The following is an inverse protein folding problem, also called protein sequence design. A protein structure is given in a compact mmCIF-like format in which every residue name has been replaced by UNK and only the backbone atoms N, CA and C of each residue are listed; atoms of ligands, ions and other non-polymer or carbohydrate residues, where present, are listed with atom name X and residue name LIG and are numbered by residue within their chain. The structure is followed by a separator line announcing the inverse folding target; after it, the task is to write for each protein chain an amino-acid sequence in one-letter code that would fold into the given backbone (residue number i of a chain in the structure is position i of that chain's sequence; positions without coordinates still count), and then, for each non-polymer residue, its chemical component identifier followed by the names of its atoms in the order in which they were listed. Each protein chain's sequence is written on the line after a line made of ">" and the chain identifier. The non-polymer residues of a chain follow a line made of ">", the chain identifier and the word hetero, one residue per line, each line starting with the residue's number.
data_IF_827053111297
#
_entry.id   IF_827053111297
#
_cell.length_a   1.000
_cell.length_b   1.000
_cell.length_c   1.000
_cell.angle_alpha   90.00
_cell.angle_beta   90.00
_cell.angle_gamma   90.00
#
_symmetry.space_group_name_H-M   'P 1'
#
loop_
_entity.id
_entity.type
_entity.pdbx_description
1 polymer ?
#
# COMPACT_ATOMS: atom_id res chain seq x y z
N UNK A 1 4.30 40.85 -80.78
CA UNK A 1 3.42 40.63 -81.21
C UNK A 1 3.04 38.78 -80.29
N UNK A 2 2.98 38.81 -79.53
CA UNK A 2 1.63 39.18 -79.17
C UNK A 2 1.25 37.70 -78.92
N UNK A 3 0.95 36.42 -77.98
CA UNK A 3 -0.06 35.63 -77.36
C UNK A 3 -0.85 34.65 -78.21
N UNK A 4 -1.45 33.50 -78.07
CA UNK A 4 -2.05 33.10 -76.76
C UNK A 4 -1.18 31.86 -76.28
N UNK A 5 -1.25 31.11 -74.98
CA UNK A 5 -0.59 29.71 -74.86
C UNK A 5 -1.93 29.44 -73.41
N UNK A 6 -2.73 28.97 -73.54
CA UNK A 6 -3.29 27.90 -72.56
C UNK A 6 -3.56 28.13 -71.15
N UNK A 7 -4.62 28.24 -70.57
CA UNK A 7 -5.02 28.01 -69.49
C UNK A 7 -5.37 26.25 -69.00
N UNK A 8 -4.45 25.79 -68.23
CA UNK A 8 -5.31 25.19 -67.10
C UNK A 8 -3.81 23.94 -65.72
N UNK A 9 -4.61 24.08 -64.65
CA UNK A 9 -3.82 23.21 -64.25
C UNK A 9 -2.55 23.72 -62.87
N UNK A 10 -3.01 24.22 -61.90
CA UNK A 10 -1.93 24.37 -60.90
C UNK A 10 -3.48 25.28 -59.88
N UNK A 11 -4.15 24.15 -59.72
CA UNK A 11 -4.96 24.73 -58.11
C UNK A 11 -5.61 22.94 -57.66
N UNK A 12 -4.28 22.03 -57.36
CA UNK A 12 -5.28 20.72 -57.00
C UNK A 12 -3.82 20.32 -55.50
N UNK A 13 -2.92 21.76 -55.42
CA UNK A 13 -1.76 21.42 -54.48
C UNK A 13 -2.28 21.94 -53.07
N UNK A 14 -3.23 22.79 -52.82
CA UNK A 14 -3.00 23.56 -51.53
C UNK A 14 -4.19 23.29 -50.74
N UNK A 15 -5.08 22.70 -51.48
CA UNK A 15 -6.38 22.34 -50.40
C UNK A 15 -6.32 20.50 -49.83
N UNK A 16 -5.24 20.03 -50.68
CA UNK A 16 -4.76 18.43 -49.78
C UNK A 16 -4.06 18.58 -49.01
N UNK A 17 -3.15 19.53 -48.59
CA UNK A 17 -2.36 19.70 -47.79
C UNK A 17 -2.71 20.16 -46.53
N UNK A 18 -4.22 20.68 -46.36
CA UNK A 18 -4.51 21.51 -45.45
C UNK A 18 -5.61 20.15 -44.52
N UNK A 19 -6.04 18.86 -45.33
CA UNK A 19 -7.14 18.33 -44.81
C UNK A 19 -6.07 16.92 -43.84
N UNK A 20 -4.53 16.43 -44.40
CA UNK A 20 -3.21 15.96 -44.00
C UNK A 20 -3.20 15.77 -42.33
N UNK A 21 -2.92 17.01 -41.99
CA UNK A 21 -2.24 18.03 -40.80
C UNK A 21 -3.80 17.51 -39.54
N UNK A 22 -4.56 17.33 -39.73
CA UNK A 22 -5.28 17.38 -38.91
C UNK A 22 -5.61 15.54 -38.45
N UNK A 23 -4.90 15.05 -38.33
CA UNK A 23 -4.82 13.42 -38.12
C UNK A 23 -3.61 13.27 -37.50
N UNK A 24 -3.05 14.34 -36.33
CA UNK A 24 -1.55 13.97 -35.63
C UNK A 24 -2.40 13.89 -34.28
N UNK A 25 -1.90 13.06 -33.63
CA UNK A 25 -2.47 13.39 -31.82
C UNK A 25 -3.34 12.65 -31.44
N UNK A 26 -3.81 11.33 -31.61
CA UNK A 26 -4.21 10.06 -30.65
C UNK A 26 -2.97 9.40 -30.30
N UNK A 27 -2.08 9.97 -29.52
CA UNK A 27 -1.12 9.06 -28.58
C UNK A 27 -2.26 8.75 -27.00
N UNK A 28 -2.47 7.81 -27.12
CA UNK A 28 -3.32 7.47 -25.99
C UNK A 28 -1.97 6.56 -25.13
N UNK A 29 -1.31 7.23 -24.36
CA UNK A 29 -0.33 6.48 -23.49
C UNK A 29 -1.14 5.71 -22.44
N UNK A 30 -1.01 4.53 -22.22
CA UNK A 30 -1.83 3.48 -21.65
C UNK A 30 -1.35 4.20 -20.29
N UNK A 31 -1.17 5.11 -19.95
CA UNK A 31 -0.74 5.42 -18.10
C UNK A 31 -2.11 4.32 -17.58
N UNK A 32 -1.87 2.67 -17.45
CA UNK A 32 -2.50 2.53 -16.85
C UNK A 32 -1.32 2.58 -15.41
N UNK A 33 -1.94 3.34 -14.65
CA UNK A 33 -1.87 3.95 -13.16
C UNK A 33 -0.47 2.63 -12.63
N UNK A 34 -0.52 2.72 -11.47
CA UNK A 34 0.38 1.98 -10.51
C UNK A 34 -0.48 0.88 -10.65
N UNK A 35 0.59 -0.63 -10.77
CA UNK A 35 -0.50 -1.45 -10.43
C UNK A 35 -1.02 -1.94 -9.14
N UNK A 36 -0.81 -1.22 -8.04
CA UNK A 36 -1.66 -1.57 -7.16
C UNK A 36 -1.95 0.34 -6.64
N UNK A 37 -3.22 -0.02 -5.44
CA UNK A 37 -3.30 1.19 -5.06
C UNK A 37 -2.20 1.84 -4.25
N UNK A 38 -2.68 3.67 -4.16
CA UNK A 38 -1.63 4.49 -3.24
C UNK A 38 -1.92 4.18 -2.03
N UNK A 39 -2.98 3.96 -1.62
CA UNK A 39 -3.46 3.69 -0.56
C UNK A 39 -3.44 2.22 -0.14
N UNK A 40 -2.64 1.19 1.12
CA UNK A 40 -1.67 0.56 1.36
C UNK A 40 -2.49 -0.10 2.11
N UNK A 41 -2.66 -1.60 1.33
CA UNK A 41 -3.22 -2.59 1.19
C UNK A 41 -2.92 -3.69 2.12
N UNK A 42 -3.52 -4.12 3.47
CA UNK A 42 -2.98 -5.66 4.18
C UNK A 42 -3.92 -6.79 3.90
N UNK A 43 -3.44 -7.77 4.27
CA UNK A 43 -3.92 -9.04 4.66
C UNK A 43 -3.18 -9.70 5.67
N UNK A 44 -3.92 -10.20 6.64
CA UNK A 44 -3.54 -11.06 7.07
C UNK A 44 -2.78 -12.63 6.73
N UNK A 45 -1.69 -13.16 6.62
CA UNK A 45 -0.98 -14.18 6.44
C UNK A 45 -1.14 -15.53 7.40
N UNK A 46 -0.93 -15.15 8.71
CA UNK A 46 -1.14 -16.21 9.75
C UNK A 46 -0.61 -15.72 11.32
N UNK A 47 -0.95 -16.26 12.17
CA UNK A 47 -0.28 -15.94 13.54
C UNK A 47 -0.07 -17.59 13.92
N UNK A 48 1.37 -17.38 14.62
CA UNK A 48 2.78 -17.97 15.54
C UNK A 48 1.84 -19.48 15.69
N UNK A 49 0.77 -19.07 16.62
CA UNK A 49 0.25 -19.63 17.56
C UNK A 49 -1.28 -19.47 17.99
N UNK A 50 -2.00 -20.12 18.31
CA UNK A 50 -3.62 -19.39 18.87
C UNK A 50 -3.26 -19.38 20.32
N UNK A 51 -2.44 -20.34 21.12
CA UNK A 51 -2.07 -20.24 22.48
C UNK A 51 -0.71 -19.72 23.04
N UNK A 52 -0.96 -18.68 23.99
CA UNK A 52 0.61 -18.27 24.22
C UNK A 52 0.44 -18.23 25.73
N UNK A 53 1.94 -18.93 26.28
CA UNK A 53 1.76 -18.97 27.97
C UNK A 53 2.52 -17.45 27.86
N UNK A 54 1.75 -17.01 29.48
CA UNK A 54 2.23 -15.44 29.68
C UNK A 54 3.87 -15.29 29.61
N UNK A 55 4.21 -13.84 29.71
CA UNK A 55 5.90 -13.67 29.79
C UNK A 55 6.82 -14.60 29.52
N UNK A 56 6.32 -15.99 28.72
CA UNK A 56 7.68 -16.52 27.55
C UNK A 56 7.20 -16.41 26.22
N UNK A 57 6.09 -16.81 25.88
CA UNK A 57 5.88 -17.23 24.24
C UNK A 57 5.93 -16.02 24.00
N UNK A 58 6.08 -15.55 22.29
CA UNK A 58 6.78 -14.49 21.70
C UNK A 58 5.18 -15.19 20.57
N UNK A 59 3.92 -14.03 20.87
CA UNK A 59 3.25 -14.50 19.23
C UNK A 59 4.02 -13.56 18.21
N UNK A 60 3.83 -13.90 16.88
CA UNK A 60 3.98 -13.53 15.96
C UNK A 60 3.13 -13.38 14.56
N UNK A 61 2.92 -12.09 14.48
CA UNK A 61 1.35 -12.24 13.49
C UNK A 61 2.14 -11.59 12.08
N UNK A 62 1.75 -12.49 10.94
CA UNK A 62 2.42 -11.93 9.76
C UNK A 62 1.41 -11.18 8.88
N UNK A 63 1.75 -10.05 8.30
CA UNK A 63 0.85 -9.79 7.34
C UNK A 63 1.32 -9.67 5.93
N UNK A 64 1.03 -9.41 5.01
CA UNK A 64 1.00 -9.12 3.67
C UNK A 64 0.55 -7.81 3.25
N UNK A 65 1.62 -7.05 2.75
CA UNK A 65 1.20 -5.82 2.55
C UNK A 65 1.29 -5.41 0.67
N UNK A 66 0.62 -4.60 0.22
CA UNK A 66 1.22 -3.66 -1.50
C UNK A 66 0.24 -2.48 -1.16
N UNK A 67 1.73 -1.55 -1.39
CA UNK A 67 1.70 -0.46 -1.88
C UNK A 67 2.22 0.08 -3.32
N UNK A 68 1.34 0.95 -3.93
CA UNK A 68 1.27 1.62 -5.50
C UNK A 68 2.57 2.23 -6.03
N UNK A 69 2.91 3.53 -4.47
CA UNK A 69 4.00 4.63 -4.72
C UNK A 69 5.17 3.98 -3.80
N UNK A 70 5.27 2.93 -3.06
CA UNK A 70 5.91 2.31 -2.28
C UNK A 70 6.83 3.34 -1.20
N UNK A 71 5.59 4.03 -0.84
CA UNK A 71 5.92 5.08 0.37
C UNK A 71 5.64 4.27 2.18
N UNK A 72 5.19 3.43 2.18
CA UNK A 72 5.19 2.52 3.80
C UNK A 72 6.75 2.94 4.14
N UNK A 73 6.15 2.98 5.65
CA UNK A 73 7.58 3.47 6.92
C UNK A 73 7.98 4.98 6.54
N UNK A 74 8.77 4.96 7.92
CA UNK A 74 8.73 6.71 8.09
C UNK A 74 10.46 6.63 8.14
N UNK A 75 11.32 8.20 7.61
CA UNK A 75 12.91 8.20 7.77
C UNK A 75 12.72 8.44 9.20
N UNK A 76 12.01 9.06 10.22
CA UNK A 76 11.99 8.97 11.67
C UNK A 76 11.63 8.15 12.28
N UNK A 77 12.10 7.44 13.18
CA UNK A 77 12.41 6.55 14.20
C UNK A 77 11.28 7.10 15.21
N UNK A 78 11.05 7.88 15.17
CA UNK A 78 9.88 8.25 16.54
C UNK A 78 8.53 8.77 15.78
N UNK A 79 8.42 8.26 14.25
CA UNK A 79 6.88 8.27 13.74
C UNK A 79 6.61 6.52 13.13
N UNK A 80 5.15 6.44 14.11
CA UNK A 80 4.86 5.07 13.92
C UNK A 80 4.60 5.03 12.04
N UNK A 81 4.17 3.69 11.82
CA UNK A 81 3.81 3.18 10.52
C UNK A 81 2.79 2.18 10.73
N UNK A 82 3.02 0.94 11.56
CA UNK A 82 1.81 0.05 12.11
C UNK A 82 1.66 0.23 13.23
N UNK A 83 -0.02 0.11 13.50
CA UNK A 83 -1.00 0.32 14.96
C UNK A 83 -1.56 -0.80 14.74
N UNK A 84 -1.17 -1.53 16.13
CA UNK A 84 -2.14 -2.82 16.34
C UNK A 84 -2.29 -2.46 17.86
N UNK A 85 -3.86 -3.15 17.88
CA UNK A 85 -4.75 -2.92 19.52
C UNK A 85 -4.72 -4.07 19.59
N UNK A 86 -4.75 -4.29 20.90
CA UNK A 86 -5.37 -5.58 21.84
C UNK A 86 -7.00 -5.35 22.07
N UNK A 87 -7.72 -6.21 21.67
CA UNK A 87 -8.98 -6.06 21.86
C UNK A 87 -9.31 -6.06 23.27
N UNK A 88 -8.62 -5.91 24.29
CA UNK A 88 -8.61 -5.91 25.43
C UNK A 88 -8.98 -4.28 25.94
N UNK A 89 -7.93 -3.83 25.11
CA UNK A 89 -7.85 -2.36 25.16
C UNK A 89 -8.44 -1.48 24.51
N UNK A 90 -8.15 -0.36 25.05
CA UNK A 90 -9.21 1.11 24.11
C UNK A 90 -8.04 1.45 23.19
N UNK A 91 -6.86 1.57 23.18
CA UNK A 91 -5.83 2.49 22.30
C UNK A 91 -5.34 1.64 21.32
N UNK A 92 -4.75 2.09 20.42
CA UNK A 92 -3.75 1.28 19.87
C UNK A 92 -2.16 2.10 20.18
N UNK A 93 -1.61 1.06 19.93
CA UNK A 93 0.26 1.00 20.23
C UNK A 93 0.57 1.14 18.19
N UNK A 94 1.93 2.12 18.52
CA UNK A 94 1.92 2.51 17.46
C UNK A 94 3.49 1.86 17.15
N UNK A 95 3.92 0.96 16.15
CA UNK A 95 5.68 0.77 16.46
C UNK A 95 5.78 1.33 14.69
N UNK A 96 7.52 1.34 15.17
CA UNK A 96 8.18 2.34 13.73
C UNK A 96 8.52 0.99 12.39
N UNK A 97 8.40 1.31 11.58
CA UNK A 97 8.91 0.76 10.20
C UNK A 97 9.86 1.16 9.36
N UNK A 98 10.67 1.03 9.55
CA UNK A 98 11.77 1.87 8.19
C UNK A 98 11.19 2.09 6.65
N UNK A 99 11.52 3.10 6.19
CA UNK A 99 11.49 2.84 4.76
C UNK A 99 11.46 1.70 4.24
N UNK A 100 10.70 1.15 3.18
CA UNK A 100 10.62 -0.34 2.94
C UNK A 100 11.52 0.06 1.06
N UNK A 101 11.09 1.09 0.58
CA UNK A 101 11.29 1.51 -0.73
C UNK A 101 12.75 2.83 -0.16
N UNK A 102 13.41 2.67 -1.26
CA UNK A 102 14.37 3.84 -1.15
C UNK A 102 13.78 5.49 -1.17
N UNK A 103 13.86 6.34 -0.24
CA UNK A 103 13.45 7.60 -0.27
C UNK A 103 13.71 8.25 -1.63
N UNK A 104 12.44 9.15 -1.88
CA UNK A 104 12.65 9.83 -3.18
C UNK A 104 11.95 9.16 -4.64
N UNK A 105 11.83 7.53 -4.39
CA UNK A 105 11.49 6.40 -5.15
C UNK A 105 10.20 6.40 -5.12
N UNK A 106 9.35 6.49 -6.29
CA UNK A 106 7.73 6.07 -6.55
C UNK A 106 7.79 4.88 -7.27
N UNK A 107 8.11 3.65 -6.19
CA UNK A 107 7.78 2.14 -7.01
C UNK A 107 6.71 1.63 -5.97
N UNK A 108 6.31 1.04 -6.60
CA UNK A 108 4.89 0.00 -6.06
C UNK A 108 5.96 -1.42 -5.07
N UNK A 109 5.24 -1.69 -4.53
CA UNK A 109 6.20 -2.68 -3.21
C UNK A 109 5.12 -3.45 -3.26
N UNK A 110 5.78 -4.80 -2.76
CA UNK A 110 4.64 -6.05 -1.57
C UNK A 110 5.81 -7.01 -1.28
N UNK A 111 5.23 -7.33 -0.06
CA UNK A 111 6.17 -7.71 0.91
C UNK A 111 5.50 -8.31 1.91
N UNK A 112 6.10 -9.11 2.95
CA UNK A 112 5.67 -9.79 4.53
C UNK A 112 6.17 -8.81 5.61
N UNK A 113 5.59 -8.20 6.74
CA UNK A 113 5.82 -8.49 8.03
C UNK A 113 5.91 -8.95 8.87
N UNK A 114 6.72 -8.99 9.93
CA UNK A 114 6.33 -9.86 10.85
C UNK A 114 6.60 -9.43 12.11
N UNK A 115 5.02 -8.85 12.91
CA UNK A 115 4.87 -8.27 13.94
C UNK A 115 5.38 -9.28 15.62
N UNK A 116 6.22 -8.81 16.28
CA UNK A 116 6.39 -9.44 17.61
C UNK A 116 6.18 -9.12 18.90
N UNK A 117 4.88 -9.97 19.50
CA UNK A 117 4.93 -9.67 20.69
C UNK A 117 5.18 -10.72 21.92
N UNK A 118 6.53 -9.98 22.64
CA UNK A 118 7.49 -11.10 23.14
C UNK A 118 6.79 -10.64 24.83
N UNK A 119 5.68 -10.46 25.08
CA UNK A 119 5.23 -10.16 26.29
C UNK A 119 3.79 -10.09 26.46
N UNK A 120 3.03 -11.14 25.95
CA UNK A 120 1.15 -11.13 26.09
C UNK A 120 1.16 -11.55 27.82
N UNK A 121 0.11 -11.12 28.41
CA UNK A 121 0.22 -11.49 30.00
C UNK A 121 -1.73 -11.30 30.23
N UNK A 122 -2.26 -11.89 31.17
CA UNK A 122 -3.55 -11.75 31.62
C UNK A 122 -3.37 -10.58 32.60
N UNK A 123 -4.50 -9.19 31.86
CA UNK A 123 -5.37 -9.10 33.20
C UNK A 123 -5.86 -9.13 34.15
N UNK A 124 -6.48 -9.84 34.60
CA UNK A 124 -7.19 -10.52 35.65
C UNK A 124 -6.47 -11.49 36.06
N UNK A 125 -7.34 -12.07 37.59
CA UNK A 125 -6.82 -13.36 38.12
C UNK A 125 -6.96 -14.61 37.69
N UNK A 126 -7.83 -14.80 36.47
CA UNK A 126 -8.29 -16.37 35.96
C UNK A 126 -6.78 -16.86 35.20
N UNK A 127 -7.46 -18.14 35.27
CA UNK A 127 -6.24 -18.87 34.26
C UNK A 127 -5.70 -18.84 32.70
N UNK A 128 -6.98 -18.43 32.26
CA UNK A 128 -6.82 -17.87 30.91
C UNK A 128 -7.73 -16.74 30.65
N UNK A 129 -7.33 -16.36 29.13
CA UNK A 129 -7.62 -14.85 28.78
C UNK A 129 -8.18 -15.35 27.72
N UNK A 130 -9.03 -14.92 26.66
CA UNK A 130 -9.08 -14.75 25.10
C UNK A 130 -8.90 -13.05 24.21
N UNK A 131 -8.22 -13.19 23.57
CA UNK A 131 -8.26 -11.73 22.70
C UNK A 131 -7.75 -12.25 21.36
N UNK A 132 -7.63 -11.28 20.73
CA UNK A 132 -7.26 -10.77 19.09
C UNK A 132 -7.13 -9.43 18.64
N UNK A 133 -6.84 -9.37 17.68
CA UNK A 133 -5.94 -7.68 17.46
C UNK A 133 -6.39 -7.26 16.31
N UNK A 134 -6.71 -6.10 16.35
CA UNK A 134 -6.77 -5.41 15.30
C UNK A 134 -5.43 -4.32 14.67
N UNK A 135 -5.03 -4.46 13.42
CA UNK A 135 -3.92 -3.67 12.89
C UNK A 135 -4.59 -2.85 11.63
N UNK A 136 -4.10 -2.04 11.17
CA UNK A 136 -3.85 -1.03 10.25
C UNK A 136 -2.27 -0.77 9.77
N UNK A 137 -2.10 -0.07 8.83
CA UNK A 137 -0.67 0.82 8.03
C UNK A 137 -1.01 2.25 8.00
N UNK A 138 -0.36 2.92 8.26
CA UNK A 138 -0.08 4.49 7.89
C UNK A 138 1.09 4.61 7.02
N UNK A 139 0.94 5.06 5.59
CA UNK A 139 1.88 4.84 4.66
C UNK A 139 2.54 6.83 4.99
N UNK A 140 3.87 7.05 4.16
CA UNK A 140 4.39 8.41 4.41
C UNK A 140 3.63 9.45 3.90
N UNK A 141 2.59 9.42 3.01
CA UNK A 141 2.00 10.11 2.49
C UNK A 141 0.45 10.33 3.39
N UNK A 142 0.33 10.25 4.98
CA UNK A 142 -0.90 9.91 5.38
C UNK A 142 -2.24 9.15 5.08
N UNK A 143 -2.14 8.03 3.89
CA UNK A 143 -2.96 7.26 3.85
C UNK A 143 -3.11 6.02 4.54
N UNK A 144 -4.16 5.40 5.30
CA UNK A 144 -4.13 4.42 6.03
C UNK A 144 -4.88 3.17 5.28
N UNK A 145 -4.15 2.25 5.69
CA UNK A 145 -4.99 1.07 4.92
C UNK A 145 -6.54 0.57 5.74
N UNK A 146 -6.73 -0.62 5.11
CA UNK A 146 -8.03 -1.36 5.58
C UNK A 146 -7.18 -1.97 7.04
N UNK A 147 -8.22 -2.08 7.98
CA UNK A 147 -7.99 -2.76 9.01
C UNK A 147 -8.20 -4.47 8.71
N UNK A 148 -7.24 -5.13 9.47
CA UNK A 148 -7.78 -6.51 10.07
C UNK A 148 -7.56 -6.82 11.27
N UNK A 149 -8.41 -8.10 11.29
CA UNK A 149 -8.51 -8.83 12.79
C UNK A 149 -8.05 -10.32 12.31
N UNK A 150 -7.13 -10.66 13.88
CA UNK A 150 -6.32 -11.69 13.93
C UNK A 150 -7.84 -12.78 14.63
N UNK A 151 -7.21 -14.12 14.06
CA UNK A 151 -8.18 -15.08 15.01
C UNK A 151 -8.24 -15.14 16.62
N UNK A 152 -8.60 -15.38 17.03
CA UNK A 152 -8.32 -15.36 18.70
C UNK A 152 -7.40 -16.21 19.24
N UNK A 153 -6.79 -15.24 20.04
CA UNK A 153 -5.43 -16.11 21.09
C UNK A 153 -5.68 -15.89 22.45
N UNK A 154 -5.82 -17.39 22.54
CA UNK A 154 -5.53 -17.79 24.13
C UNK A 154 -4.88 -17.77 24.93
N UNK A 155 -4.61 -16.62 25.70
CA UNK A 155 -3.31 -16.44 26.47
C UNK A 155 -3.35 -16.91 27.93
N UNK A 156 -2.71 -17.86 28.69
CA UNK A 156 -2.37 -19.12 29.69
C UNK A 156 -1.28 -18.22 30.70
N UNK A 157 -1.94 -18.87 31.87
CA UNK A 157 -0.37 -18.72 33.03
C UNK A 157 0.54 -19.55 32.99
N UNK A 158 1.70 -19.02 33.25
CA UNK A 158 2.96 -19.85 33.82
C UNK A 158 2.70 -20.90 34.65
#
# INVERSE_FOLDING_TARGET
>A
MISKATFRCCFLNSFLILLTCLITFSSCNKDDGPPFSVIPEIELVSISTDTVVQFSDILIITIEYRDGDGDIGQEDPDVNSIFVRDARLENYDGFYIGPIAPIGTEVAITGQLNIEFPSLFLFGNGSAENTFFYLYLVDRAGNQSNEIITPTVTIVRE
#
